data_IF_721395302564
#
_entry.id   IF_721395302564
#
_cell.length_a   1.000
_cell.length_b   1.000
_cell.length_c   1.000
_cell.angle_alpha   90.00
_cell.angle_beta   90.00
_cell.angle_gamma   90.00
#
_symmetry.space_group_name_H-M   'P 1'
#
loop_
_entity.id
_entity.type
_entity.pdbx_description
1 polymer ?
#
# COMPACT_ATOMS: atom_id res chain seq x y z
N UNK A 1 -16.07 2.28 -27.13
CA UNK A 1 -15.05 1.37 -26.78
C UNK A 1 -13.94 1.74 -25.76
N UNK A 2 -13.92 0.93 -24.35
CA UNK A 2 -13.00 1.31 -23.86
C UNK A 2 -12.29 0.35 -23.22
N UNK A 3 -11.20 1.01 -22.66
CA UNK A 3 -10.06 -0.32 -21.99
C UNK A 3 -9.73 -0.33 -21.05
N UNK A 4 -8.67 -1.39 -20.20
CA UNK A 4 -8.22 -0.93 -18.85
C UNK A 4 -6.71 -1.48 -18.43
N UNK A 5 -6.27 -1.39 -17.93
CA UNK A 5 -5.04 -2.23 -17.38
C UNK A 5 -5.28 -1.94 -15.84
N UNK A 6 -4.89 -3.05 -15.08
CA UNK A 6 -4.70 -3.09 -13.55
C UNK A 6 -3.01 -4.06 -13.41
N UNK A 7 -2.62 -3.05 -12.04
CA UNK A 7 -1.20 -3.88 -11.73
C UNK A 7 -1.63 -3.86 -9.79
N UNK A 8 -1.49 -4.95 -9.43
CA UNK A 8 -1.43 -5.14 -8.00
C UNK A 8 -0.17 -4.94 -7.45
N UNK A 9 0.36 -4.37 -6.32
CA UNK A 9 1.41 -4.06 -5.43
C UNK A 9 1.19 -4.66 -4.56
N UNK A 10 1.98 -5.19 -3.86
CA UNK A 10 1.79 -6.35 -2.27
C UNK A 10 2.87 -5.50 -1.52
N UNK A 11 2.59 -5.13 -0.10
CA UNK A 11 3.64 -4.16 0.51
C UNK A 11 3.36 -4.93 2.11
N UNK A 12 4.68 -4.90 2.35
CA UNK A 12 4.91 -5.83 4.24
C UNK A 12 5.82 -4.48 5.10
N UNK A 13 4.60 -5.09 6.32
CA UNK A 13 5.12 -3.81 7.35
C UNK A 13 6.43 -4.20 7.72
N UNK A 14 7.77 -3.36 7.83
CA UNK A 14 8.76 -3.70 8.35
C UNK A 14 8.70 -2.71 9.61
N UNK A 15 8.99 -3.04 10.60
CA UNK A 15 9.44 -2.84 12.12
C UNK A 15 10.58 -2.24 12.60
N UNK A 16 10.71 -1.31 12.76
CA UNK A 16 12.46 -0.80 13.19
C UNK A 16 12.67 -0.47 14.92
N UNK A 17 13.07 -1.12 15.66
CA UNK A 17 13.17 -0.58 17.08
C UNK A 17 14.65 -0.11 17.07
N UNK A 18 14.80 0.91 17.45
CA UNK A 18 15.53 2.07 17.56
C UNK A 18 14.98 2.62 19.38
N UNK A 19 16.46 1.95 19.99
CA UNK A 19 16.56 2.95 21.14
C UNK A 19 17.11 4.35 20.78
N UNK A 20 16.31 5.15 21.73
CA UNK A 20 17.02 6.48 22.22
C UNK A 20 17.82 6.62 23.38
N UNK A 21 19.66 7.22 23.30
CA UNK A 21 19.75 7.12 24.38
C UNK A 21 20.12 9.01 25.02
N UNK A 22 19.59 8.88 26.06
CA UNK A 22 19.38 10.01 26.81
C UNK A 22 21.23 10.54 27.59
N UNK A 23 22.11 11.12 27.13
CA UNK A 23 23.36 11.17 27.32
C UNK A 23 22.94 12.01 28.87
N UNK A 24 23.93 11.69 30.14
CA UNK A 24 23.75 12.64 30.81
C UNK A 24 25.32 12.77 31.43
N UNK A 25 25.77 14.07 31.08
CA UNK A 25 26.88 14.58 31.78
C UNK A 25 27.85 13.95 32.55
N UNK A 26 29.06 13.66 32.45
CA UNK A 26 30.43 12.98 33.38
C UNK A 26 29.88 11.76 33.88
N UNK A 27 28.79 11.17 33.85
CA UNK A 27 28.47 9.86 34.26
C UNK A 27 28.36 8.78 33.92
N UNK A 28 28.27 9.15 32.48
CA UNK A 28 27.70 7.63 31.32
C UNK A 28 26.39 7.75 31.10
N UNK A 29 25.68 7.31 30.00
CA UNK A 29 24.46 6.96 29.29
C UNK A 29 23.36 6.24 29.86
N UNK A 30 22.42 6.42 30.21
CA UNK A 30 21.09 5.77 29.99
C UNK A 30 20.52 5.50 29.33
N UNK A 31 20.55 3.83 28.85
CA UNK A 31 18.86 4.30 27.87
C UNK A 31 17.95 3.64 28.26
N UNK A 32 16.72 4.34 28.17
CA UNK A 32 15.33 4.24 28.45
C UNK A 32 14.54 3.70 27.10
N UNK A 33 14.03 2.62 27.41
CA UNK A 33 13.56 1.88 26.13
C UNK A 33 12.24 2.35 26.05
N UNK A 34 12.49 4.10 25.32
CA UNK A 34 11.18 4.33 24.86
C UNK A 34 11.07 4.26 23.14
N UNK A 35 10.57 3.19 22.98
CA UNK A 35 10.63 2.09 21.32
C UNK A 35 9.96 3.49 20.88
N UNK A 36 10.43 4.33 19.95
CA UNK A 36 10.39 4.98 18.59
C UNK A 36 10.32 3.23 17.52
N UNK A 37 8.70 2.57 17.51
CA UNK A 37 8.36 2.22 15.93
C UNK A 37 9.11 3.03 14.69
N UNK A 38 9.21 2.51 14.64
CA UNK A 38 9.53 3.17 12.87
C UNK A 38 8.61 1.97 11.73
N UNK A 39 7.61 2.20 11.71
CA UNK A 39 6.79 1.79 10.59
C UNK A 39 6.62 1.84 9.79
N UNK A 40 7.35 0.82 8.75
CA UNK A 40 7.54 1.51 7.41
C UNK A 40 6.95 -0.03 6.45
N UNK A 41 5.89 0.91 5.36
CA UNK A 41 5.62 -0.14 4.22
C UNK A 41 6.86 -0.21 3.58
N UNK A 42 7.14 -1.51 2.77
CA UNK A 42 8.18 -1.75 2.46
C UNK A 42 7.63 -2.64 0.68
N UNK A 43 7.55 -2.32 -0.09
CA UNK A 43 6.78 -3.03 -1.70
C UNK A 43 7.86 -4.17 -1.73
N UNK A 44 7.07 -5.62 -1.70
CA UNK A 44 7.84 -6.90 -1.94
C UNK A 44 7.23 -7.60 -3.12
N UNK A 45 6.02 -7.09 -3.91
CA UNK A 45 5.46 -7.47 -5.07
C UNK A 45 4.77 -6.17 -6.06
N UNK A 46 5.06 -6.74 -7.26
CA UNK A 46 4.44 -5.82 -8.52
C UNK A 46 3.51 -6.52 -9.51
N UNK A 47 2.93 -7.00 -10.02
CA UNK A 47 2.11 -7.84 -10.79
C UNK A 47 0.74 -7.35 -11.87
N UNK A 48 0.90 -7.43 -12.69
CA UNK A 48 0.10 -7.22 -13.82
C UNK A 48 -0.98 -8.20 -13.64
N UNK A 49 -2.49 -7.84 -13.56
CA UNK A 49 -3.34 -8.87 -13.41
C UNK A 49 -4.00 -9.19 -15.33
N UNK A 50 -3.40 -10.53 -15.26
CA UNK A 50 -4.05 -11.19 -16.50
C UNK A 50 -4.80 -12.15 -16.35
N UNK A 51 -5.98 -11.76 -15.11
CA UNK A 51 -7.01 -12.57 -14.67
C UNK A 51 -8.38 -12.01 -15.87
N UNK A 52 -8.94 -13.32 -16.92
CA UNK A 52 -9.63 -12.65 -17.26
C UNK A 52 -11.33 -12.44 -16.32
N UNK A 53 -11.23 -13.31 -15.44
CA UNK A 53 -12.69 -13.26 -14.62
C UNK A 53 -12.48 -11.75 -13.75
N UNK A 54 -11.31 -10.78 -13.31
CA UNK A 54 -10.88 -10.06 -12.90
C UNK A 54 -11.58 -9.12 -13.72
N UNK A 55 -11.50 -9.19 -14.99
CA UNK A 55 -11.66 -7.93 -15.53
C UNK A 55 -13.28 -7.77 -16.04
N UNK A 56 -13.72 -8.95 -16.29
CA UNK A 56 -15.76 -9.53 -16.35
C UNK A 56 -16.26 -8.86 -15.75
N UNK A 57 -15.57 -9.49 -14.13
CA UNK A 57 -16.12 -8.47 -13.28
C UNK A 57 -16.17 -7.34 -12.97
N UNK A 58 -15.52 -6.64 -12.90
CA UNK A 58 -14.80 -5.36 -12.57
C UNK A 58 -15.93 -4.30 -13.79
N UNK A 59 -15.44 -4.86 -15.24
CA UNK A 59 -16.56 -4.24 -16.38
C UNK A 59 -18.08 -4.32 -16.26
N UNK A 60 -18.54 -5.71 -15.70
CA UNK A 60 -19.36 -6.35 -15.28
C UNK A 60 -20.19 -4.74 -13.94
N UNK A 61 -18.96 -4.68 -13.10
CA UNK A 61 -19.92 -3.32 -12.28
C UNK A 61 -19.58 -2.31 -12.38
N UNK A 62 -19.04 -1.95 -13.48
CA UNK A 62 -18.61 -0.62 -14.17
C UNK A 62 -20.17 0.11 -14.86
N UNK A 63 -20.17 -1.17 -15.28
CA UNK A 63 -22.19 -0.90 -16.19
C UNK A 63 -22.67 -0.33 -15.41
N UNK A 64 -22.99 -1.38 -14.28
CA UNK A 64 -24.11 -0.75 -12.98
C UNK A 64 -23.93 0.60 -12.31
N UNK A 65 -22.36 1.18 -12.61
CA UNK A 65 -22.53 2.74 -11.40
C UNK A 65 -21.75 3.78 -12.43
N UNK A 66 -21.89 3.13 -13.91
CA UNK A 66 -21.78 4.51 -14.77
C UNK A 66 -22.76 4.45 -15.82
N UNK A 67 -23.58 5.43 -15.30
CA UNK A 67 -24.48 5.72 -16.43
C UNK A 67 -24.47 6.03 -17.44
N UNK A 68 -23.98 5.06 -18.47
CA UNK A 68 -23.88 5.32 -19.79
C UNK A 68 -24.63 5.81 -20.32
N UNK A 69 -24.47 7.66 -20.93
CA UNK A 69 -25.19 8.40 -21.81
C UNK A 69 -25.41 7.66 -23.24
N UNK A 70 -26.37 7.22 -23.63
CA UNK A 70 -26.50 6.30 -24.76
C UNK A 70 -26.04 7.89 -25.65
N UNK A 71 -25.25 7.01 -26.68
CA UNK A 71 -24.83 8.13 -27.78
C UNK A 71 -25.98 8.35 -28.66
N UNK A 72 -26.63 9.92 -28.76
CA UNK A 72 -27.78 9.97 -29.17
C UNK A 72 -27.40 10.03 -30.91
N UNK A 73 -27.27 9.11 -32.01
CA UNK A 73 -26.93 8.83 -33.17
C UNK A 73 -27.98 10.18 -33.93
#
# INVERSE_FOLDING_TARGET
TVFANAVRATYSLKKSSTSASVGVGVLGSLSVPFGMSDDALVKVASETIQSDTFYAQFFSRMENYIEVPKAQE
#
